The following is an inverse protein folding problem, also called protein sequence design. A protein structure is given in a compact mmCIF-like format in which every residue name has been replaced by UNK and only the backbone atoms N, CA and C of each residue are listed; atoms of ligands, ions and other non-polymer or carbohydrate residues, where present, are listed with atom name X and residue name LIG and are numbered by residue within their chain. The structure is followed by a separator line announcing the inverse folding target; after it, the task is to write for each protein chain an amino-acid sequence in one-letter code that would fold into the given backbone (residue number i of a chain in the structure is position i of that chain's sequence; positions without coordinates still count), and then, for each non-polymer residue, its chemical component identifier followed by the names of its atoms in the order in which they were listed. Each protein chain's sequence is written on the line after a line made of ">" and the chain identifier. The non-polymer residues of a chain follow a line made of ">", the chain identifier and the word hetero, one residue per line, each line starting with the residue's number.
data_IF_933444419241
#
_entry.id   IF_933444419241
#
_cell.length_a   1.000
_cell.length_b   1.000
_cell.length_c   1.000
_cell.angle_alpha   90.00
_cell.angle_beta   90.00
_cell.angle_gamma   90.00
#
_symmetry.space_group_name_H-M   'P 1'
#
loop_
_entity.id
_entity.type
_entity.pdbx_description
1 polymer ?
#
# COMPACT_ATOMS: atom_id res chain seq x y z
N UNK A 1 38.48 30.76 -42.78
CA UNK A 1 37.00 32.08 -42.36
C UNK A 1 35.83 30.43 -42.54
N UNK A 2 35.74 29.59 -41.48
CA UNK A 2 34.60 28.85 -40.71
C UNK A 2 34.51 28.75 -39.70
N UNK A 3 33.79 29.58 -39.19
CA UNK A 3 33.20 29.45 -37.59
C UNK A 3 32.04 30.11 -37.69
N UNK A 4 30.95 30.23 -38.09
CA UNK A 4 30.11 30.87 -38.57
C UNK A 4 28.46 29.98 -38.96
N UNK A 5 28.95 28.74 -38.61
CA UNK A 5 27.45 27.30 -39.63
C UNK A 5 26.87 26.49 -38.06
N UNK A 6 27.66 27.01 -36.93
CA UNK A 6 27.01 25.94 -35.74
C UNK A 6 26.12 26.90 -34.72
N UNK A 7 25.74 27.96 -34.92
CA UNK A 7 25.12 29.05 -33.99
C UNK A 7 23.52 29.19 -34.20
N UNK A 8 23.28 28.19 -35.58
CA UNK A 8 21.89 28.36 -35.92
C UNK A 8 20.64 26.94 -35.57
N UNK A 9 20.88 25.91 -34.62
CA UNK A 9 20.82 24.80 -34.60
C UNK A 9 20.13 24.35 -33.00
N UNK A 10 20.25 25.10 -32.15
CA UNK A 10 20.00 24.91 -30.92
C UNK A 10 18.43 25.29 -30.52
N UNK A 11 17.82 25.90 -31.41
CA UNK A 11 16.85 26.37 -31.17
C UNK A 11 14.93 25.86 -31.49
N UNK A 12 15.59 24.52 -32.08
CA UNK A 12 14.42 23.71 -32.12
C UNK A 12 13.94 22.64 -31.66
N UNK A 13 14.52 22.08 -30.93
CA UNK A 13 14.64 20.89 -29.68
C UNK A 13 13.85 20.85 -28.30
N UNK A 14 13.16 22.59 -28.01
CA UNK A 14 12.79 22.16 -26.97
C UNK A 14 11.36 21.60 -26.03
N UNK A 15 10.67 20.97 -27.34
CA UNK A 15 9.82 20.12 -27.25
C UNK A 15 9.94 18.88 -26.79
N UNK A 16 10.81 18.04 -25.33
CA UNK A 16 10.68 17.34 -25.18
C UNK A 16 9.78 17.49 -23.79
N UNK A 17 8.66 17.13 -23.79
CA UNK A 17 7.63 16.96 -22.52
C UNK A 17 8.05 16.73 -21.17
N UNK A 18 8.73 17.41 -20.22
CA UNK A 18 9.09 17.04 -19.02
C UNK A 18 8.01 17.25 -18.22
N UNK A 19 7.30 16.46 -18.02
CA UNK A 19 6.05 16.00 -17.36
C UNK A 19 5.56 14.81 -17.19
N UNK A 20 6.58 14.30 -16.32
CA UNK A 20 5.63 13.42 -15.26
C UNK A 20 6.37 13.93 -13.78
N UNK A 21 7.31 14.10 -13.57
CA UNK A 21 8.30 14.40 -12.66
C UNK A 21 8.45 14.59 -11.44
N UNK A 22 7.36 16.18 -11.92
CA UNK A 22 7.11 17.17 -10.82
C UNK A 22 6.13 16.65 -10.19
N UNK A 23 4.84 15.93 -11.13
CA UNK A 23 3.50 15.87 -10.60
C UNK A 23 3.67 14.91 -9.34
N UNK A 24 4.42 13.57 -9.84
CA UNK A 24 4.74 12.59 -8.85
C UNK A 24 5.41 12.84 -7.39
N UNK A 25 6.86 13.82 -7.93
CA UNK A 25 7.05 14.59 -6.10
C UNK A 25 6.12 15.16 -5.63
N UNK A 26 5.50 16.52 -6.04
CA UNK A 26 4.35 17.06 -5.48
C UNK A 26 2.93 16.17 -4.56
N UNK A 27 3.15 15.21 -5.20
CA UNK A 27 1.80 14.04 -4.81
C UNK A 27 2.51 13.15 -3.00
N UNK A 28 4.05 12.82 -3.62
CA UNK A 28 4.80 12.55 -2.65
C UNK A 28 4.86 13.34 -1.64
N UNK A 29 5.18 14.59 -1.64
CA UNK A 29 5.48 15.85 -0.68
C UNK A 29 4.18 15.83 0.47
N UNK A 30 3.07 15.76 -0.08
CA UNK A 30 1.78 15.97 0.68
C UNK A 30 1.14 15.02 1.12
N UNK A 31 2.17 13.50 1.04
CA UNK A 31 2.31 12.11 1.78
C UNK A 31 2.14 12.31 2.58
N UNK A 32 4.16 12.71 2.73
CA UNK A 32 5.02 12.73 3.98
C UNK A 32 4.81 13.81 5.05
N UNK A 33 3.92 15.10 4.81
CA UNK A 33 3.34 16.27 4.79
C UNK A 33 2.28 15.49 6.11
N UNK A 34 1.24 14.47 5.26
CA UNK A 34 -0.38 14.26 6.10
C UNK A 34 0.05 13.04 6.53
N UNK A 35 1.73 11.90 6.96
CA UNK A 35 1.89 11.30 7.47
C UNK A 35 2.56 11.79 9.05
N UNK A 36 2.66 13.36 9.35
CA UNK A 36 3.74 14.24 9.89
C UNK A 36 2.28 14.57 10.65
N UNK A 37 1.51 14.81 10.14
CA UNK A 37 0.48 16.00 10.62
C UNK A 37 -1.22 15.40 11.14
N UNK A 38 -1.49 14.39 10.40
CA UNK A 38 -2.97 13.44 10.37
C UNK A 38 -2.62 12.17 10.53
N UNK A 39 -2.54 11.03 11.24
CA UNK A 39 -2.46 9.59 10.54
C UNK A 39 -3.71 9.45 10.61
N UNK A 40 -4.81 9.67 10.75
CA UNK A 40 -6.11 9.32 10.71
C UNK A 40 -6.56 9.71 8.80
N UNK A 41 -6.55 10.90 8.60
CA UNK A 41 -6.29 11.14 7.15
C UNK A 41 -6.13 10.45 6.40
N UNK A 42 -4.85 9.96 6.82
CA UNK A 42 -3.44 8.86 6.04
C UNK A 42 -4.33 7.89 5.72
N UNK A 43 -4.60 7.14 7.02
CA UNK A 43 -5.32 6.02 6.81
C UNK A 43 -6.57 5.85 6.10
N UNK A 44 -7.79 7.23 5.98
CA UNK A 44 -8.41 7.52 5.52
C UNK A 44 -8.09 7.18 3.64
N UNK A 45 -7.01 7.82 3.22
CA UNK A 45 -6.53 8.10 2.15
C UNK A 45 -6.30 6.65 1.64
N UNK A 46 -5.47 5.54 2.34
CA UNK A 46 -5.28 4.27 1.87
C UNK A 46 -6.45 3.23 1.64
N UNK A 47 -7.28 3.72 2.69
CA UNK A 47 -8.71 3.17 2.72
C UNK A 47 -9.32 3.55 1.13
N UNK A 48 -9.62 4.80 0.93
CA UNK A 48 -10.07 5.06 -0.40
C UNK A 48 -9.42 5.00 -1.61
N UNK A 49 -7.97 4.27 -1.64
CA UNK A 49 -7.51 4.07 -2.67
C UNK A 49 -8.15 2.72 -3.09
N UNK A 50 -8.23 1.38 -1.31
CA UNK A 50 -8.21 0.44 -1.45
C UNK A 50 -9.37 0.37 -2.36
N UNK A 51 -10.39 0.87 -1.54
CA UNK A 51 -11.86 0.79 -2.12
C UNK A 51 -12.15 1.68 -3.41
N UNK A 52 -11.48 2.32 -4.20
CA UNK A 52 -11.38 2.61 -5.16
C UNK A 52 -11.20 1.48 -6.16
N UNK A 53 -10.04 0.53 -5.50
CA UNK A 53 -9.52 -0.39 -6.42
C UNK A 53 -10.48 -1.45 -6.45
N UNK A 54 -10.87 -1.67 -5.30
CA UNK A 54 -11.70 -2.73 -4.91
C UNK A 54 -13.19 -2.59 -5.51
N UNK A 55 -13.79 -1.69 -5.90
CA UNK A 55 -14.91 -1.67 -6.39
C UNK A 55 -14.97 -0.62 -8.21
N UNK A 56 -14.11 0.35 -8.13
CA UNK A 56 -14.33 0.85 -9.81
C UNK A 56 -13.68 -0.05 -10.43
N UNK A 57 -14.53 -0.09 -11.82
CA UNK A 57 -14.05 -1.06 -13.01
C UNK A 57 -14.19 -0.38 -14.60
N UNK A 58 -13.54 -0.33 -14.86
CA UNK A 58 -12.95 0.28 -16.16
C UNK A 58 -14.23 -0.62 -16.86
N UNK A 59 -14.56 0.41 -18.58
CA UNK A 59 -15.64 -0.39 -19.64
C UNK A 59 -15.24 -1.96 -19.66
N UNK A 60 -14.24 -2.14 -19.68
CA UNK A 60 -13.71 -4.07 -20.19
C UNK A 60 -14.03 -4.88 -18.58
N UNK A 61 -14.29 -4.05 -17.23
CA UNK A 61 -14.55 -5.12 -16.43
C UNK A 61 -13.68 -4.81 -15.11
N UNK A 62 -12.51 -4.24 -16.08
CA UNK A 62 -10.72 -4.40 -15.15
C UNK A 62 -10.67 -3.82 -14.05
N UNK A 63 -9.79 -3.64 -13.00
CA UNK A 63 -10.01 -3.05 -12.23
C UNK A 63 -8.28 -2.17 -12.89
N UNK A 64 -8.18 -0.48 -12.13
CA UNK A 64 -7.87 0.50 -12.16
C UNK A 64 -6.15 0.14 -11.89
N UNK A 65 -6.06 -0.71 -12.84
CA UNK A 65 -4.50 -1.45 -12.47
C UNK A 65 -3.20 0.50 -12.10
N UNK A 66 -3.82 1.47 -12.11
CA UNK A 66 -2.15 2.37 -12.18
C UNK A 66 -2.42 3.19 -10.79
N UNK A 67 -3.58 1.95 -9.48
CA UNK A 67 -3.71 1.93 -8.37
C UNK A 67 -2.76 1.01 -7.75
N UNK A 68 -2.45 0.19 -8.55
CA UNK A 68 -1.96 -1.10 -7.69
C UNK A 68 -0.59 -0.73 -7.17
N UNK A 69 0.44 0.00 -7.86
CA UNK A 69 1.50 0.85 -6.56
C UNK A 69 1.95 1.52 -5.92
N UNK A 70 0.88 2.63 -6.13
CA UNK A 70 0.63 2.84 -4.89
C UNK A 70 0.01 2.95 -3.37
N UNK A 71 -1.05 1.60 -3.83
CA UNK A 71 -1.97 1.22 -3.33
C UNK A 71 -0.28 0.18 -2.03
N UNK A 72 0.24 -0.78 -2.76
CA UNK A 72 1.47 -1.36 -2.11
C UNK A 72 2.52 -0.45 -1.76
N UNK A 73 3.01 0.81 -1.93
CA UNK A 73 3.82 1.54 -1.49
C UNK A 73 2.95 2.20 -0.26
N UNK A 74 1.88 2.49 -0.80
CA UNK A 74 1.15 2.50 1.17
C UNK A 74 1.02 1.20 2.54
N UNK A 75 1.03 -0.20 1.96
CA UNK A 75 0.58 -0.59 2.65
C UNK A 75 1.78 -1.18 3.50
N UNK A 76 3.16 -0.65 2.71
CA UNK A 76 4.33 -1.39 2.82
C UNK A 76 5.07 -0.22 3.74
N UNK A 77 5.01 0.91 3.79
CA UNK A 77 5.35 2.38 4.08
C UNK A 77 4.23 2.34 5.67
N UNK A 78 3.28 1.67 6.46
CA UNK A 78 2.36 1.21 7.47
C UNK A 78 3.15 0.20 8.10
N UNK A 79 3.81 -1.16 7.33
CA UNK A 79 4.64 -2.31 7.84
C UNK A 79 6.10 -1.70 8.48
N UNK A 80 6.58 -0.82 7.50
CA UNK A 80 8.11 -0.26 8.16
C UNK A 80 8.37 0.85 8.79
N UNK A 81 7.06 1.86 9.38
CA UNK A 81 7.34 2.99 10.27
C UNK A 81 7.40 2.07 11.72
N UNK A 82 8.25 2.92 12.07
CA UNK A 82 8.69 2.77 13.75
C UNK A 82 7.81 3.14 14.84
N UNK A 83 7.14 4.17 14.62
CA UNK A 83 6.12 4.96 15.01
C UNK A 83 4.42 4.93 14.72
N UNK A 84 4.36 3.43 14.05
CA UNK A 84 3.55 2.54 14.36
C UNK A 84 2.09 2.55 14.92
N UNK A 85 1.24 3.13 14.93
CA UNK A 85 0.18 2.95 16.22
C UNK A 85 -0.65 1.81 15.26
N UNK A 86 -1.35 1.04 16.55
CA UNK A 86 -1.79 -0.14 16.15
C UNK A 86 -2.80 0.24 15.18
N UNK A 87 -3.44 1.26 15.21
CA UNK A 87 -4.48 1.71 14.12
C UNK A 87 -4.01 1.29 12.62
N UNK A 88 -2.73 1.70 12.56
CA UNK A 88 -2.40 1.55 11.05
C UNK A 88 -2.06 0.14 10.73
N UNK A 89 -1.68 -0.67 11.67
CA UNK A 89 -1.79 -2.02 11.51
C UNK A 89 -3.42 -2.75 11.02
N UNK A 90 -4.28 -2.31 11.98
CA UNK A 90 -5.43 -2.73 11.91
C UNK A 90 -6.04 -2.08 10.74
N UNK A 91 -5.51 -0.95 9.76
CA UNK A 91 -6.27 -0.89 9.01
C UNK A 91 -5.39 -1.31 7.86
N UNK A 92 -4.11 -1.76 7.78
CA UNK A 92 -3.11 -2.60 6.95
C UNK A 92 -3.70 -3.87 6.42
N UNK A 93 -4.82 -4.85 7.83
CA UNK A 93 -5.11 -5.97 7.67
C UNK A 93 -6.46 -6.04 7.28
N UNK A 94 -7.42 -5.04 7.90
CA UNK A 94 -8.45 -4.86 7.07
C UNK A 94 -8.58 -4.39 5.27
N UNK A 95 -7.47 -3.81 4.70
CA UNK A 95 -7.38 -3.57 3.73
C UNK A 95 -6.76 -4.90 3.08
N UNK A 96 -5.72 -5.51 3.15
CA UNK A 96 -5.60 -6.63 3.03
C UNK A 96 -6.54 -7.92 2.69
N UNK A 97 -7.53 -8.01 3.88
CA UNK A 97 -8.41 -8.77 3.92
C UNK A 97 -9.43 -8.51 2.85
N UNK A 98 -9.66 -7.25 2.34
CA UNK A 98 -10.58 -7.15 1.55
C UNK A 98 -10.19 -6.60 0.00
N UNK A 99 -8.82 -6.78 -0.14
CA UNK A 99 -8.21 -6.36 -1.52
C UNK A 99 -6.95 -6.61 -2.18
N UNK A 100 -6.62 -8.03 -0.99
CA UNK A 100 -5.34 -8.48 -1.28
C UNK A 100 -5.32 -9.87 -2.33
N UNK A 101 -6.52 -10.30 -2.24
CA UNK A 101 -6.43 -11.23 -3.72
C UNK A 101 -6.69 -10.83 -4.88
N UNK A 102 -7.10 -9.22 -4.92
CA UNK A 102 -7.14 -8.29 -6.22
C UNK A 102 -5.80 -7.91 -6.67
N UNK A 103 -5.12 -7.57 -5.36
CA UNK A 103 -3.87 -7.11 -5.11
C UNK A 103 -2.93 -7.94 -5.63
N UNK A 104 -2.74 -9.40 -5.59
CA UNK A 104 -2.18 -9.95 -5.75
C UNK A 104 -2.11 -10.59 -7.30
N UNK A 105 -3.20 -10.87 -8.24
CA UNK A 105 -3.55 -11.23 -8.65
C UNK A 105 -2.69 -10.31 -9.78
N UNK A 106 -3.15 -9.01 -9.86
CA UNK A 106 -2.20 -7.69 -10.46
C UNK A 106 -0.54 -7.84 -10.72
N UNK A 107 -0.24 -8.01 -8.66
CA UNK A 107 1.30 -7.86 -9.11
C UNK A 107 2.07 -9.04 -7.80
N UNK A 108 2.01 -10.19 -8.56
CA UNK A 108 2.28 -11.16 -7.18
C UNK A 108 3.54 -11.20 -6.18
N UNK A 109 4.57 -11.01 -7.20
CA UNK A 109 5.84 -10.19 -6.64
C UNK A 109 6.14 -8.97 -5.25
N UNK A 110 4.78 -7.97 -5.85
CA UNK A 110 4.68 -7.16 -4.32
C UNK A 110 4.12 -7.46 -3.19
N UNK A 111 3.19 -8.45 -3.88
CA UNK A 111 2.56 -9.36 -2.21
C UNK A 111 3.62 -10.08 -1.50
N UNK A 112 4.54 -10.83 -2.34
CA UNK A 112 5.44 -11.33 -1.49
C UNK A 112 6.56 -10.93 -0.87
N UNK A 113 6.92 -9.39 -1.33
CA UNK A 113 7.62 -8.04 -0.76
C UNK A 113 6.84 -7.91 0.64
N UNK A 114 5.47 -7.86 0.33
CA UNK A 114 4.71 -6.67 1.35
C UNK A 114 4.57 -7.87 2.54
N UNK A 115 4.35 -9.07 2.37
CA UNK A 115 4.13 -10.54 3.49
C UNK A 115 5.55 -10.70 3.85
N UNK A 116 6.76 -10.70 3.55
CA UNK A 116 7.80 -10.63 3.96
C UNK A 116 8.18 -9.13 5.56
N UNK A 117 7.76 -7.93 5.03
CA UNK A 117 7.47 -6.89 5.31
C UNK A 117 7.05 -7.20 6.71
N UNK A 118 5.39 -7.69 6.88
CA UNK A 118 4.18 -8.39 8.01
C UNK A 118 5.08 -9.05 8.26
N UNK A 119 6.00 -10.40 8.17
CA UNK A 119 6.64 -11.29 8.55
C UNK A 119 7.61 -10.48 9.91
N UNK A 120 8.58 -9.60 9.52
CA UNK A 120 9.47 -8.77 10.16
C UNK A 120 9.04 -8.37 11.09
N UNK A 121 7.82 -7.45 10.83
CA UNK A 121 7.14 -6.54 11.30
C UNK A 121 6.47 -7.39 12.93
N UNK A 122 6.01 -8.41 12.58
CA UNK A 122 5.34 -9.20 13.50
C UNK A 122 6.41 -10.10 14.15
N UNK A 123 7.48 -10.50 14.17
CA UNK A 123 9.36 -11.17 14.46
C UNK A 123 9.65 -9.62 15.42
N UNK A 124 9.35 -8.82 15.50
CA UNK A 124 9.98 -7.96 16.01
C UNK A 124 9.75 -8.00 17.61
N UNK A 125 10.20 -7.77 18.68
CA UNK A 125 10.29 -7.68 20.17
C UNK A 125 9.48 -7.04 20.46
N UNK A 126 9.40 -5.21 19.99
CA UNK A 126 8.85 -4.39 20.40
C UNK A 126 7.64 -4.57 19.76
N UNK A 127 6.63 -5.23 19.37
CA UNK A 127 5.49 -4.95 18.76
C UNK A 127 4.74 -5.75 19.95
N UNK A 128 3.39 -5.18 20.26
CA UNK A 128 2.79 -5.36 20.57
C UNK A 128 2.22 -7.26 20.44
N UNK A 129 0.78 -7.67 21.03
CA UNK A 129 0.15 -9.21 20.98
C UNK A 129 -1.02 -8.76 19.76
N UNK A 130 -1.56 -7.57 19.62
CA UNK A 130 -2.46 -6.93 18.85
C UNK A 130 -2.08 -6.83 17.48
N UNK A 131 -0.46 -6.44 16.83
CA UNK A 131 -0.01 -6.26 16.19
C UNK A 131 0.16 -7.41 15.27
N UNK A 132 0.47 -8.38 16.29
CA UNK A 132 1.20 -9.66 16.14
C UNK A 132 0.00 -10.64 15.64
N UNK A 133 -1.47 -10.69 15.89
CA UNK A 133 -2.30 -11.69 16.35
C UNK A 133 -3.35 -11.30 14.59
N UNK A 134 -2.83 -9.54 14.27
CA UNK A 134 -3.42 -9.03 13.07
C UNK A 134 -2.70 -9.41 12.34
N UNK A 135 -1.22 -9.45 12.20
CA UNK A 135 -0.58 -10.07 11.02
C UNK A 135 -0.40 -11.12 10.94
N UNK A 136 -0.14 -12.00 11.82
CA UNK A 136 -0.62 -13.42 11.41
C UNK A 136 -2.10 -13.58 11.08
N UNK A 137 -2.94 -13.37 11.40
CA UNK A 137 -4.59 -13.61 10.49
C UNK A 137 -4.30 -13.27 8.71
N UNK A 138 -3.25 -12.22 8.63
CA UNK A 138 -3.33 -11.66 7.52
C UNK A 138 -2.27 -13.09 6.31
N UNK A 139 -1.32 -13.17 7.22
CA UNK A 139 -0.52 -14.18 6.97
C UNK A 139 -1.20 -15.64 6.58
N UNK A 140 -1.99 -16.29 7.80
CA UNK A 140 -2.86 -17.38 7.35
C UNK A 140 -3.69 -16.88 6.14
N UNK A 141 -4.55 -16.06 5.96
CA UNK A 141 -5.34 -15.65 5.15
C UNK A 141 -4.26 -16.23 3.78
N UNK A 142 -3.86 -15.37 3.47
CA UNK A 142 -2.74 -15.22 2.85
C UNK A 142 -2.27 -16.91 2.11
N UNK A 143 -1.98 -17.55 2.81
CA UNK A 143 -1.76 -18.86 3.11
C UNK A 143 -2.91 -19.85 2.60
N UNK A 144 -4.14 -19.17 3.11
CA UNK A 144 -5.29 -19.90 2.49
C UNK A 144 -5.56 -19.40 1.20
N UNK A 145 -4.80 -19.19 0.25
CA UNK A 145 -5.37 -18.69 -0.96
C UNK A 145 -5.72 -17.10 -1.16
N UNK A 146 -6.07 -16.49 -0.53
CA UNK A 146 -7.28 -15.23 0.52
C UNK A 146 -8.56 -16.12 0.58
N UNK A 147 -8.62 -17.10 0.48
CA UNK A 147 -10.30 -17.76 0.78
C UNK A 147 -10.36 -17.71 2.81
N UNK A 148 -11.78 -17.34 2.90
CA UNK A 148 -12.16 -17.48 4.24
C UNK A 148 -11.68 -18.46 4.91
N UNK A 149 -11.15 -17.95 6.08
CA UNK A 149 -10.15 -19.16 6.94
C UNK A 149 -11.48 -20.05 7.92
N UNK A 150 -10.94 -21.03 8.28
CA UNK A 150 -12.00 -22.09 8.59
C UNK A 150 -12.70 -21.48 9.95
N UNK A 151 -14.04 -21.46 10.37
CA UNK A 151 -14.63 -21.12 11.27
C UNK A 151 -14.33 -21.12 13.13
N UNK A 152 -13.36 -21.97 13.64
CA UNK A 152 -12.42 -22.40 14.27
C UNK A 152 -11.26 -21.01 14.66
N UNK A 153 -10.74 -20.89 13.36
CA UNK A 153 -9.61 -20.02 12.93
C UNK A 153 -10.17 -18.64 12.95
N UNK A 154 -10.97 -18.15 12.38
CA UNK A 154 -12.03 -16.96 12.45
C UNK A 154 -12.35 -16.41 13.70
N UNK A 155 -12.64 -17.56 14.25
CA UNK A 155 -13.51 -17.43 15.99
C UNK A 155 -11.87 -16.94 17.33
N UNK A 156 -11.02 -17.80 16.72
CA UNK A 156 -9.88 -17.52 17.61
C UNK A 156 -9.52 -15.82 17.48
N UNK A 157 -9.14 -15.52 16.07
CA UNK A 157 -8.60 -14.15 15.68
C UNK A 157 -9.78 -13.18 16.33
N UNK A 158 -11.29 -13.29 16.30
CA UNK A 158 -12.00 -12.83 16.68
C UNK A 158 -11.95 -12.31 17.75
N UNK A 159 -11.82 -13.37 19.03
CA UNK A 159 -12.10 -13.54 20.18
C UNK A 159 -10.94 -12.91 20.77
N UNK A 160 -9.92 -12.95 19.67
CA UNK A 160 -8.34 -12.52 20.51
C UNK A 160 -7.91 -11.17 20.38
N UNK A 161 -8.47 -10.98 18.75
CA UNK A 161 -8.78 -8.76 18.71
C UNK A 161 -9.36 -8.70 19.49
N UNK A 162 -10.19 -8.41 19.80
CA UNK A 162 -11.46 -8.31 21.28
C UNK A 162 -11.29 -7.69 22.37
N UNK A 163 -10.74 -8.64 22.96
CA UNK A 163 -9.69 -8.91 24.14
C UNK A 163 -8.45 -7.92 24.14
N UNK A 164 -7.81 -7.84 23.34
CA UNK A 164 -6.69 -6.27 22.83
C UNK A 164 -7.00 -5.45 22.56
N UNK A 165 -8.46 -4.55 21.39
CA UNK A 165 -8.80 -3.47 21.91
C UNK A 165 -10.19 -3.34 23.05
N UNK A 166 -10.11 -4.06 23.98
CA UNK A 166 -11.22 -3.57 24.91
C UNK A 166 -10.39 -3.22 26.57
#
# INVERSE_FOLDING_TARGET
>A
MHKDAQDRREEYTWGVKREPQMKEKKDFTVREALQQQDVERWLGFITFLCEVFGTMRSSTGEPFRVLVCPIYTCLRELLQSQDVKEDAVLCCSMELQSTGRLLEEQLPEMMTELLASARDKMLCPSESMLTRSLLLEVIELHANSWNPLTPPITQYYNRTIQKLTA
#
